data_IF_575959179526
#
_entry.id   IF_575959179526
#
_cell.length_a   1.000
_cell.length_b   1.000
_cell.length_c   1.000
_cell.angle_alpha   90.00
_cell.angle_beta   90.00
_cell.angle_gamma   90.00
#
_symmetry.space_group_name_H-M   'P 1'
#
loop_
_entity.id
_entity.type
_entity.pdbx_description
1 polymer ?
#
# COMPACT_ATOMS: atom_id res chain seq x y z
N UNK A 1 10.36 11.32 -1.82
CA UNK A 1 9.69 12.93 -1.06
C UNK A 1 8.16 12.59 -1.62
N UNK A 2 6.84 12.51 -1.34
CA UNK A 2 5.74 12.81 -2.00
C UNK A 2 5.56 13.69 -1.43
N UNK A 3 4.65 14.72 -1.88
CA UNK A 3 3.99 15.59 -1.65
C UNK A 3 2.16 15.67 -1.80
N UNK A 4 1.37 15.76 -1.35
CA UNK A 4 0.16 15.99 -1.01
C UNK A 4 -0.27 17.40 -1.28
N UNK A 5 -1.38 17.93 -2.24
CA UNK A 5 -1.93 19.22 -2.26
C UNK A 5 -2.77 19.52 -1.68
N UNK A 6 -3.41 20.98 -0.86
CA UNK A 6 -4.72 21.31 -1.06
C UNK A 6 -5.53 21.08 -1.89
N UNK A 7 -5.10 21.32 -3.11
CA UNK A 7 -6.62 21.06 -3.82
C UNK A 7 -6.69 19.75 -4.38
N UNK A 8 -5.89 18.62 -3.96
CA UNK A 8 -6.50 17.50 -3.80
C UNK A 8 -7.54 17.13 -2.57
N UNK A 9 -7.64 17.67 -1.78
CA UNK A 9 -8.88 17.57 -0.26
C UNK A 9 -9.96 18.56 -0.66
N UNK A 10 -10.14 18.80 -2.12
CA UNK A 10 -11.42 19.28 -2.48
C UNK A 10 -11.67 20.67 -1.45
N UNK A 11 -10.94 21.30 -0.67
CA UNK A 11 -11.32 22.41 0.08
C UNK A 11 -11.14 23.78 -0.82
N UNK A 12 -12.57 24.12 -1.60
CA UNK A 12 -13.46 25.55 -1.97
C UNK A 12 -13.24 25.98 -0.88
N UNK A 13 -12.96 27.35 -1.24
CA UNK A 13 -13.40 28.23 0.14
C UNK A 13 -14.80 28.59 -0.13
N UNK A 14 -15.96 28.37 0.01
CA UNK A 14 -17.12 29.22 -0.07
C UNK A 14 -17.09 30.10 0.19
N UNK A 15 -16.45 30.90 -0.97
CA UNK A 15 -16.52 32.43 -0.70
C UNK A 15 -17.83 33.49 -0.19
N UNK A 16 -18.97 32.84 -0.74
CA UNK A 16 -20.29 33.23 -0.49
C UNK A 16 -20.72 33.57 0.94
N UNK A 17 -20.84 32.19 1.55
CA UNK A 17 -21.30 32.28 2.73
C UNK A 17 -20.14 33.29 3.72
N UNK A 18 -18.57 33.31 3.46
CA UNK A 18 -17.71 34.25 4.11
C UNK A 18 -18.20 35.88 4.17
N UNK A 19 -18.38 36.45 2.88
CA UNK A 19 -19.32 37.45 2.47
C UNK A 19 -20.00 37.72 2.71
N UNK A 20 -21.26 36.65 3.50
CA UNK A 20 -22.54 37.08 3.99
C UNK A 20 -22.47 37.27 5.41
N UNK A 21 -21.62 36.36 6.42
CA UNK A 21 -20.96 36.50 7.42
C UNK A 21 -20.34 37.91 7.51
N UNK A 22 -19.74 38.15 6.74
CA UNK A 22 -18.88 39.88 6.61
C UNK A 22 -20.20 40.50 6.59
N UNK A 23 -20.89 40.71 5.72
CA UNK A 23 -22.27 41.85 5.62
C UNK A 23 -23.41 41.90 6.64
N UNK A 24 -23.25 40.63 7.52
CA UNK A 24 -23.59 40.30 8.48
C UNK A 24 -23.44 41.25 9.55
N UNK A 25 -22.34 40.99 9.72
CA UNK A 25 -21.07 41.42 11.33
C UNK A 25 -21.60 43.04 10.67
N UNK A 26 -21.18 43.73 9.11
CA UNK A 26 -20.94 45.27 9.18
C UNK A 26 -22.02 45.58 9.30
N UNK A 27 -23.25 45.08 9.03
CA UNK A 27 -24.62 45.93 9.92
C UNK A 27 -24.73 45.87 11.24
N UNK A 28 -24.26 45.36 12.33
CA UNK A 28 -24.66 45.40 13.71
C UNK A 28 -23.49 45.97 14.18
N UNK A 29 -21.93 46.53 13.87
CA UNK A 29 -21.12 47.45 14.60
C UNK A 29 -21.17 49.00 14.19
N UNK A 30 -21.72 50.03 15.13
CA UNK A 30 -21.34 51.29 14.98
C UNK A 30 -19.74 51.92 15.22
N UNK A 31 -19.65 52.92 14.67
CA UNK A 31 -18.82 53.70 14.65
C UNK A 31 -18.00 54.10 15.73
N UNK A 32 -16.54 53.96 16.36
CA UNK A 32 -15.86 54.36 17.29
C UNK A 32 -15.33 53.28 18.25
N UNK A 33 -13.74 52.54 17.86
CA UNK A 33 -12.95 52.91 19.33
C UNK A 33 -11.53 52.62 18.12
N UNK A 34 -10.67 53.65 18.06
CA UNK A 34 -9.47 53.12 18.07
C UNK A 34 -8.48 52.85 19.57
N UNK A 35 -7.52 52.26 19.78
CA UNK A 35 -6.47 52.60 20.65
C UNK A 35 -5.65 50.73 20.97
N UNK A 36 -4.44 50.90 20.56
CA UNK A 36 -3.27 50.51 20.85
C UNK A 36 -3.46 49.68 22.31
N UNK A 37 -2.41 48.35 22.05
CA UNK A 37 -2.17 47.54 23.08
C UNK A 37 -2.64 45.97 23.14
N UNK A 38 -1.79 45.16 23.13
CA UNK A 38 -1.98 43.82 22.96
C UNK A 38 -2.93 43.12 24.01
N UNK A 39 -4.71 42.79 23.32
CA UNK A 39 -5.48 42.53 24.54
C UNK A 39 -5.77 40.85 24.32
N UNK A 40 -5.68 40.76 25.18
CA UNK A 40 -5.98 39.13 26.02
C UNK A 40 -7.44 39.15 26.15
N UNK A 41 -8.07 39.48 25.11
CA UNK A 41 -9.68 39.52 25.53
C UNK A 41 -10.15 38.83 24.39
N UNK A 42 -11.08 37.77 24.72
CA UNK A 42 -12.23 37.65 25.82
C UNK A 42 -13.06 38.50 25.57
N UNK A 43 -13.42 39.25 24.64
CA UNK A 43 -14.62 40.02 24.23
C UNK A 43 -15.51 39.50 22.73
N UNK A 44 -16.69 38.69 22.96
CA UNK A 44 -17.76 38.26 22.53
C UNK A 44 -17.48 37.04 21.94
N UNK A 45 -17.83 35.79 22.93
CA UNK A 45 -19.24 35.26 23.11
C UNK A 45 -19.13 34.02 21.76
N UNK A 46 -17.58 33.63 21.31
CA UNK A 46 -18.32 32.16 20.55
C UNK A 46 -16.44 31.46 21.00
N UNK A 47 -16.66 30.51 22.08
CA UNK A 47 -15.22 29.86 22.19
C UNK A 47 -15.43 29.13 20.80
N UNK A 48 -14.74 29.34 20.16
CA UNK A 48 -14.20 28.67 19.03
C UNK A 48 -13.07 27.53 19.58
N UNK A 49 -13.91 26.39 20.03
CA UNK A 49 -12.90 25.26 20.17
C UNK A 49 -12.74 25.16 19.37
N UNK A 50 -10.89 24.98 19.68
CA UNK A 50 -10.44 24.48 17.85
C UNK A 50 -9.65 23.33 17.82
N UNK A 51 -10.65 22.46 18.64
CA UNK A 51 -10.74 20.79 18.17
C UNK A 51 -11.63 20.80 17.74
N UNK A 52 -12.60 21.42 16.77
CA UNK A 52 -13.40 20.62 15.47
C UNK A 52 -13.52 21.51 14.83
N UNK A 53 -13.75 21.17 13.33
CA UNK A 53 -13.83 19.85 12.62
C UNK A 53 -12.75 19.33 11.33
N UNK A 54 -12.07 18.54 11.21
CA UNK A 54 -11.29 18.29 10.41
C UNK A 54 -12.37 16.91 10.07
N UNK A 55 -12.92 16.64 8.90
CA UNK A 55 -13.81 15.55 8.05
C UNK A 55 -12.88 14.33 8.48
N UNK A 56 -12.42 13.57 9.49
CA UNK A 56 -12.15 12.03 9.50
C UNK A 56 -12.36 11.00 8.58
N UNK A 57 -13.51 11.23 7.67
CA UNK A 57 -13.99 10.33 7.12
C UNK A 57 -13.17 10.98 5.23
N UNK A 58 -12.75 12.42 5.20
CA UNK A 58 -12.31 13.34 4.46
C UNK A 58 -10.71 12.97 3.87
N UNK A 59 -10.06 12.68 5.81
CA UNK A 59 -8.92 12.42 5.75
C UNK A 59 -8.84 10.89 5.44
N UNK A 60 -9.34 9.93 5.88
CA UNK A 60 -9.30 8.70 5.30
C UNK A 60 -9.24 8.40 3.95
N UNK A 61 -10.44 9.09 3.46
CA UNK A 61 -9.94 9.18 1.72
C UNK A 61 -9.20 9.90 1.70
N UNK A 62 -8.44 10.33 1.55
CA UNK A 62 -7.29 11.60 1.26
C UNK A 62 -5.92 10.26 1.63
N UNK A 63 -5.80 9.25 2.21
CA UNK A 63 -4.93 8.60 2.96
C UNK A 63 -5.73 7.45 2.09
N UNK A 64 -6.60 6.69 1.88
CA UNK A 64 -6.58 5.85 0.96
C UNK A 64 -6.58 6.08 -0.78
N UNK A 65 -7.09 7.44 -1.40
CA UNK A 65 -6.17 7.24 -2.41
C UNK A 65 -4.55 7.86 -2.27
N UNK A 66 -3.96 8.30 -1.57
CA UNK A 66 -2.47 7.90 -1.24
C UNK A 66 -1.90 6.73 -1.21
N UNK A 67 -2.78 6.11 -0.58
CA UNK A 67 -2.65 4.01 -0.39
C UNK A 67 -2.52 3.96 -2.11
N UNK A 68 -3.84 4.22 -2.95
CA UNK A 68 -3.93 3.39 -4.40
C UNK A 68 -2.77 3.76 -4.84
N UNK A 69 -2.11 5.11 -4.92
CA UNK A 69 -0.53 5.70 -5.53
C UNK A 69 1.00 4.91 -5.09
N UNK A 70 0.84 4.40 -3.75
CA UNK A 70 1.81 3.87 -3.27
C UNK A 70 1.75 2.02 -3.10
N UNK A 71 0.99 1.65 -2.65
CA UNK A 71 0.28 0.45 -2.53
C UNK A 71 0.95 -0.64 -3.92
N UNK A 72 1.30 -1.74 -3.94
CA UNK A 72 1.69 -2.59 -4.69
C UNK A 72 1.20 -3.64 -4.29
N UNK A 73 0.52 -4.74 -4.83
CA UNK A 73 0.18 -6.07 -4.68
C UNK A 73 1.77 -6.98 -4.07
N UNK A 74 2.20 -7.85 -3.61
CA UNK A 74 2.59 -8.39 -3.60
C UNK A 74 2.58 -9.71 -4.91
N UNK A 75 3.41 -9.92 -5.60
CA UNK A 75 3.35 -11.12 -6.81
C UNK A 75 4.48 -12.55 -6.53
N UNK A 76 3.44 -13.50 -6.49
CA UNK A 76 4.11 -14.79 -6.08
C UNK A 76 5.20 -15.54 -6.81
N UNK A 77 6.25 -16.13 -6.19
CA UNK A 77 6.85 -16.69 -7.62
C UNK A 77 5.98 -18.46 -7.92
N UNK A 78 6.52 -18.59 -9.03
CA UNK A 78 5.50 -19.70 -9.69
C UNK A 78 6.80 -20.83 -10.44
N UNK A 79 6.29 -21.83 -10.71
CA UNK A 79 7.19 -22.53 -11.77
C UNK A 79 6.26 -23.43 -12.98
N UNK A 80 7.09 -23.22 -14.30
CA UNK A 80 6.54 -23.51 -15.36
C UNK A 80 7.14 -24.62 -16.21
N UNK A 81 6.42 -25.53 -16.72
CA UNK A 81 6.93 -26.71 -17.45
C UNK A 81 7.15 -25.80 -19.32
N UNK A 82 8.35 -25.71 -19.62
CA UNK A 82 8.75 -25.35 -20.98
C UNK A 82 8.82 -26.66 -22.11
N UNK A 83 8.90 -25.82 -23.46
CA UNK A 83 9.20 -26.98 -24.66
C UNK A 83 10.07 -27.84 -23.94
N UNK A 84 10.07 -29.01 -24.99
CA UNK A 84 11.25 -29.83 -24.86
C UNK A 84 12.02 -30.52 -23.07
N UNK A 85 10.97 -30.36 -22.17
CA UNK A 85 11.18 -31.11 -20.98
C UNK A 85 11.92 -30.13 -20.29
N UNK A 86 11.60 -28.55 -20.44
CA UNK A 86 12.49 -27.61 -19.38
C UNK A 86 11.45 -27.06 -18.72
N UNK A 87 12.20 -27.14 -17.04
CA UNK A 87 11.76 -26.07 -16.41
C UNK A 87 11.90 -24.88 -15.90
N UNK A 88 11.00 -23.73 -15.69
CA UNK A 88 11.69 -22.28 -15.29
C UNK A 88 10.82 -21.61 -14.24
N UNK A 89 11.61 -21.15 -13.40
CA UNK A 89 11.11 -20.39 -12.64
C UNK A 89 11.19 -18.94 -12.28
N UNK A 90 10.03 -18.02 -12.05
CA UNK A 90 9.51 -17.29 -11.77
C UNK A 90 9.67 -16.24 -10.64
N UNK A 91 11.07 -15.49 -10.02
CA UNK A 91 10.94 -14.90 -9.05
C UNK A 91 9.65 -14.04 -8.71
N UNK A 92 9.65 -14.07 -6.87
CA UNK A 92 8.20 -13.48 -6.28
C UNK A 92 8.88 -12.28 -6.35
N UNK A 93 8.33 -11.38 -5.87
CA UNK A 93 8.67 -9.64 -5.63
C UNK A 93 7.36 -9.46 -4.61
N UNK A 94 8.21 -8.78 -3.52
CA UNK A 94 7.20 -8.39 -2.43
C UNK A 94 6.50 -6.81 -2.76
N UNK A 95 5.58 -6.72 -2.19
CA UNK A 95 4.28 -5.78 -2.17
C UNK A 95 4.82 -5.42 -1.25
N UNK A 96 4.13 -4.06 -1.23
CA UNK A 96 4.05 -2.92 -0.18
C UNK A 96 2.91 -2.43 -0.12
N UNK A 97 2.84 -2.09 1.25
CA UNK A 97 1.20 -1.39 1.80
C UNK A 97 1.38 0.01 2.31
N UNK A 98 0.95 1.08 2.37
CA UNK A 98 0.62 2.25 3.57
C UNK A 98 0.49 1.41 4.73
N UNK A 99 0.83 1.90 5.88
CA UNK A 99 0.15 1.65 6.95
C UNK A 99 -0.67 3.41 7.72
N UNK A 100 -1.97 2.70 6.63
CA UNK A 100 -2.95 3.72 7.01
C UNK A 100 -3.66 3.95 8.81
N UNK A 101 -3.07 3.07 9.83
CA UNK A 101 -3.38 3.22 11.24
C UNK A 101 -2.28 4.24 11.67
N UNK A 102 -0.91 4.04 11.34
CA UNK A 102 0.54 4.84 11.88
C UNK A 102 -0.19 6.17 11.02
N UNK A 103 0.01 6.16 9.90
CA UNK A 103 -0.20 7.15 9.22
C UNK A 103 -1.14 7.98 9.49
N UNK A 104 -2.52 7.80 9.96
CA UNK A 104 -3.72 8.74 10.37
C UNK A 104 -3.09 8.74 12.22
N UNK A 105 -2.58 8.16 12.86
CA UNK A 105 -2.14 8.63 14.10
C UNK A 105 -1.35 9.59 14.33
N UNK A 106 -0.25 9.76 12.60
CA UNK A 106 0.74 10.24 13.32
C UNK A 106 0.22 11.69 12.25
N UNK A 107 -0.95 11.52 11.90
CA UNK A 107 -1.63 13.29 11.24
C UNK A 107 -2.67 13.39 12.22
N UNK A 108 -2.89 12.87 13.16
CA UNK A 108 -3.68 13.58 14.40
C UNK A 108 -3.10 14.65 14.84
N UNK A 109 -1.69 14.06 15.38
CA UNK A 109 -1.23 15.59 16.24
C UNK A 109 -0.90 16.64 15.61
N UNK A 110 -0.19 16.65 14.21
CA UNK A 110 0.25 17.92 13.80
C UNK A 110 -1.37 18.38 13.37
N UNK A 111 -2.58 17.86 13.03
CA UNK A 111 -4.01 18.06 12.96
C UNK A 111 -4.62 19.21 13.98
N UNK A 112 -4.24 18.71 15.27
CA UNK A 112 -4.36 19.03 16.52
C UNK A 112 -3.77 20.26 16.98
N UNK A 113 -3.11 20.71 16.28
CA UNK A 113 -2.13 22.03 16.78
C UNK A 113 -2.64 22.87 16.00
N UNK A 114 -3.05 23.65 16.96
CA UNK A 114 -3.68 25.54 16.73
C UNK A 114 -3.02 26.16 16.22
N UNK A 115 -1.97 25.69 15.31
CA UNK A 115 -1.06 26.89 14.36
C UNK A 115 -0.90 25.87 13.38
N UNK A 116 -1.30 25.00 12.69
CA UNK A 116 -1.28 24.66 11.76
C UNK A 116 -0.99 25.02 10.23
N UNK A 117 0.35 24.98 9.86
CA UNK A 117 0.84 25.33 8.39
C UNK A 117 -0.16 24.92 7.28
N UNK A 118 -0.19 25.80 6.00
CA UNK A 118 -1.29 24.83 5.12
C UNK A 118 -0.40 23.39 4.06
N UNK A 119 0.08 22.87 4.72
CA UNK A 119 0.84 21.81 4.09
C UNK A 119 1.20 21.30 5.32
N UNK A 120 1.43 19.91 5.76
CA UNK A 120 1.77 18.71 6.31
C UNK A 120 2.75 17.86 5.81
N UNK A 121 4.19 17.95 5.60
CA UNK A 121 4.84 17.19 5.03
C UNK A 121 5.55 16.13 5.75
N UNK A 122 5.49 14.89 5.72
CA UNK A 122 5.65 13.89 6.64
C UNK A 122 5.57 12.29 5.85
N UNK A 123 6.48 11.34 6.46
CA UNK A 123 7.24 10.58 5.97
C UNK A 123 6.22 9.33 5.88
N UNK A 124 6.02 8.88 4.87
CA UNK A 124 4.16 8.00 4.53
C UNK A 124 4.88 6.53 5.24
N UNK A 125 4.45 6.06 6.08
CA UNK A 125 4.89 4.66 6.99
C UNK A 125 4.34 3.69 5.93
N UNK A 126 5.56 2.80 5.41
CA UNK A 126 4.76 1.68 4.49
C UNK A 126 5.85 0.37 4.42
N UNK A 127 4.56 -0.71 4.82
CA UNK A 127 5.01 -1.67 5.52
C UNK A 127 5.44 -2.86 4.36
N UNK A 128 6.94 -3.82 4.11
CA UNK A 128 6.51 -4.99 3.21
C UNK A 128 5.46 -5.97 3.34
N UNK A 129 4.94 -6.39 2.67
CA UNK A 129 4.11 -7.52 2.23
C UNK A 129 4.87 -8.33 1.79
N UNK A 130 4.65 -9.70 1.96
CA UNK A 130 5.63 -10.61 1.39
C UNK A 130 4.64 -11.21 0.69
N UNK A 131 5.67 -12.20 -0.54
CA UNK A 131 4.47 -12.75 -1.54
C UNK A 131 3.75 -14.30 -0.62
N UNK A 132 2.95 -15.14 -0.81
CA UNK A 132 2.46 -16.37 -0.82
C UNK A 132 3.45 -17.53 -0.90
N UNK A 133 4.03 -17.38 -2.07
CA UNK A 133 5.05 -18.14 -2.67
C UNK A 133 6.32 -18.05 -2.78
N UNK A 134 7.27 -17.53 -1.91
CA UNK A 134 8.66 -17.50 -1.78
C UNK A 134 9.82 -17.96 -3.34
N UNK A 135 10.61 -17.07 -3.97
CA UNK A 135 11.58 -17.91 -5.08
C UNK A 135 12.00 -19.04 -4.68
N UNK A 136 12.93 -19.17 -3.58
CA UNK A 136 13.28 -19.93 -3.22
C UNK A 136 12.45 -21.32 -3.37
N UNK A 137 11.12 -21.16 -3.03
CA UNK A 137 10.26 -22.39 -3.06
C UNK A 137 10.01 -22.77 -4.57
N UNK A 138 9.99 -21.99 -5.56
CA UNK A 138 10.10 -22.06 -6.66
C UNK A 138 10.84 -22.93 -7.46
N UNK A 139 12.26 -22.42 -6.90
CA UNK A 139 13.46 -22.39 -7.73
C UNK A 139 14.12 -24.48 -6.79
N UNK A 140 13.60 -24.21 -5.52
CA UNK A 140 13.42 -25.79 -5.23
C UNK A 140 12.53 -26.93 -5.48
N UNK A 141 11.62 -26.47 -6.14
CA UNK A 141 10.46 -27.20 -7.40
C UNK A 141 11.05 -27.31 -8.34
N UNK A 142 11.65 -26.12 -8.96
CA UNK A 142 12.30 -26.71 -10.42
C UNK A 142 13.15 -27.65 -10.39
N UNK A 143 14.27 -27.69 -9.35
CA UNK A 143 15.58 -28.40 -9.26
C UNK A 143 14.83 -30.00 -8.63
N UNK A 144 13.97 -30.42 -8.59
CA UNK A 144 13.12 -31.28 -8.03
C UNK A 144 12.20 -32.11 -9.23
N UNK A 145 11.91 -30.99 -10.32
CA UNK A 145 11.17 -31.66 -11.45
C UNK A 145 12.87 -31.61 -12.43
N UNK A 146 13.41 -31.06 -12.28
CA UNK A 146 15.05 -31.24 -13.51
C UNK A 146 15.40 -32.39 -12.80
N UNK A 147 15.65 -33.31 -11.61
CA UNK A 147 15.90 -34.30 -11.20
C UNK A 147 14.76 -35.49 -11.64
N UNK A 148 13.46 -35.12 -11.66
CA UNK A 148 12.49 -36.32 -11.87
C UNK A 148 12.62 -36.32 -13.15
N UNK A 149 12.75 -35.63 -14.05
CA UNK A 149 12.92 -35.58 -15.08
C UNK A 149 14.99 -35.78 -15.88
N UNK A 150 15.72 -36.77 -15.43
CA UNK A 150 16.48 -37.27 -15.34
C UNK A 150 16.32 -38.37 -16.08
N UNK A 151 17.35 -38.62 -17.04
CA UNK A 151 17.47 -40.12 -17.59
C UNK A 151 17.29 -41.38 -17.12
N UNK A 152 16.87 -42.35 -16.89
CA UNK A 152 16.50 -43.43 -15.75
C UNK A 152 16.87 -44.34 -16.73
N UNK A 153 17.98 -45.37 -15.93
CA UNK A 153 18.18 -46.46 -16.47
C UNK A 153 17.50 -47.51 -15.79
N UNK A 154 16.79 -48.44 -16.08
CA UNK A 154 16.15 -49.24 -15.90
C UNK A 154 16.67 -51.03 -16.03
N UNK A 155 17.01 -51.67 -15.26
CA UNK A 155 17.97 -53.28 -15.35
C UNK A 155 17.23 -53.98 -15.06
N UNK A 156 17.45 -55.05 -15.82
CA UNK A 156 16.67 -56.28 -15.53
C UNK A 156 17.29 -57.59 -15.53
N UNK A 157 18.19 -58.13 -15.00
CA UNK A 157 19.51 -59.37 -15.41
C UNK A 157 20.82 -58.53 -16.44
N UNK A 158 20.47 -59.07 -17.52
CA UNK A 158 21.43 -58.47 -18.72
C UNK A 158 21.13 -57.15 -19.56
N UNK A 159 19.50 -57.64 -19.38
CA UNK A 159 19.29 -56.69 -19.86
C UNK A 159 19.09 -54.89 -19.37
N UNK A 160 19.18 -53.28 -19.88
CA UNK A 160 19.02 -52.36 -20.03
C UNK A 160 18.59 -51.86 -20.73
N UNK A 161 17.45 -50.55 -20.04
CA UNK A 161 16.60 -49.68 -21.15
C UNK A 161 16.77 -48.26 -20.45
N UNK A 162 17.25 -47.48 -21.40
CA UNK A 162 16.97 -45.84 -20.96
C UNK A 162 15.98 -44.90 -21.49
N UNK A 163 15.02 -44.81 -20.07
CA UNK A 163 13.71 -43.63 -20.16
C UNK A 163 14.48 -42.81 -20.18
N UNK A 164 14.27 -41.96 -21.70
CA UNK A 164 14.62 -40.62 -21.50
C UNK A 164 13.94 -39.65 -20.93
N UNK A 165 14.64 -38.18 -20.37
CA UNK A 165 14.20 -37.58 -19.30
C UNK A 165 13.24 -36.84 -20.32
N UNK A 166 13.30 -36.66 -21.64
CA UNK A 166 12.48 -35.69 -22.59
C UNK A 166 11.41 -36.78 -22.46
N UNK A 167 10.86 -37.72 -21.93
CA UNK A 167 9.45 -38.49 -22.52
C UNK A 167 8.94 -38.83 -20.89
N UNK A 168 9.83 -38.33 -19.74
CA UNK A 168 9.31 -37.73 -18.07
C UNK A 168 9.16 -36.43 -18.39
N UNK A 169 9.80 -35.62 -18.57
CA UNK A 169 9.68 -34.02 -18.42
C UNK A 169 7.88 -33.89 -18.68
N UNK A 170 7.37 -34.33 -19.76
CA UNK A 170 5.53 -34.11 -19.70
C UNK A 170 5.01 -34.55 -18.73
N UNK A 171 5.60 -35.88 -18.45
CA UNK A 171 4.28 -35.97 -16.95
C UNK A 171 4.21 -35.37 -16.09
N UNK A 172 5.51 -34.65 -15.60
CA UNK A 172 5.46 -33.88 -14.46
C UNK A 172 4.68 -32.31 -14.58
N UNK A 173 3.67 -32.62 -13.17
CA UNK A 173 3.00 -31.49 -12.71
C UNK A 173 3.35 -30.63 -11.59
N UNK A 174 3.40 -29.53 -11.04
CA UNK A 174 3.42 -28.70 -10.23
C UNK A 174 1.86 -28.95 -9.11
N UNK A 175 2.11 -28.85 -7.98
CA UNK A 175 0.95 -28.71 -7.15
C UNK A 175 1.56 -27.54 -6.01
N UNK A 176 0.92 -26.46 -5.41
CA UNK A 176 1.49 -25.52 -4.98
C UNK A 176 0.31 -25.53 -3.33
N UNK A 177 1.16 -25.75 -2.20
CA UNK A 177 0.21 -26.05 -1.35
C UNK A 177 -0.15 -25.02 -0.82
N UNK A 178 -1.41 -24.45 0.21
CA UNK A 178 -1.43 -23.29 1.05
C UNK A 178 -0.97 -22.54 2.40
N UNK A 179 0.70 -23.52 2.28
CA UNK A 179 1.97 -22.58 2.93
C UNK A 179 3.08 -22.29 1.90
N UNK A 180 2.68 -21.94 0.48
CA UNK A 180 3.51 -21.69 -0.11
C UNK A 180 4.85 -22.85 -0.68
N UNK A 181 5.01 -23.62 -0.36
CA UNK A 181 5.69 -24.98 -0.81
C UNK A 181 5.15 -25.37 -2.63
N UNK A 182 6.03 -25.50 -3.22
CA UNK A 182 5.95 -25.98 -4.97
C UNK A 182 6.41 -27.50 -4.54
N UNK A 183 5.78 -28.67 -5.06
CA UNK A 183 6.29 -29.55 -5.46
C UNK A 183 5.52 -30.46 -6.71
N UNK A 184 6.61 -30.95 -7.33
CA UNK A 184 6.74 -31.32 -8.55
C UNK A 184 5.99 -32.92 -8.43
N UNK A 185 5.00 -33.77 -9.18
CA UNK A 185 4.39 -34.70 -8.96
C UNK A 185 4.21 -35.16 -10.21
N UNK A 186 4.16 -36.91 -10.69
CA UNK A 186 3.92 -37.71 -11.89
C UNK A 186 2.27 -37.83 -11.91
#
# INVERSE_FOLDING_TARGET
MTTISYADVGRGRDTSALLDAALAAGRQGGPLARLIGAPRAAIRGVTLDPAVAYDRAKLAAAVDTLATTIDRAPADASVSAGQGGTFSASPAREGRAVDKAVLLTALDQPLAALGTPASITMVVPVVSLAPAVATAAAEAAKEAADRMAADVVVAQGEDSWTIAGTSLAPLISFSTAADGSITPVL
#
